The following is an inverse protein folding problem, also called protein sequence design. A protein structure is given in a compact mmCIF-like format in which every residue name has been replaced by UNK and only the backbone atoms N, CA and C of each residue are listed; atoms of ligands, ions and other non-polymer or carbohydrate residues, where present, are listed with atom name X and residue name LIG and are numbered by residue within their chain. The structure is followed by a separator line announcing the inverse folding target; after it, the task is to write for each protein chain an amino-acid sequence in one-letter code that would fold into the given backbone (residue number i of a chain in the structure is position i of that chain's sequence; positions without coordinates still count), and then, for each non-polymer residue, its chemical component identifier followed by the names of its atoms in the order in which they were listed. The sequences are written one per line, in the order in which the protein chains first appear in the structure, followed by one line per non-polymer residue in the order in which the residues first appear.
data_IF_067038411637
#
_entry.id   IF_067038411637
#
_cell.length_a   1.000
_cell.length_b   1.000
_cell.length_c   1.000
_cell.angle_alpha   90.00
_cell.angle_beta   90.00
_cell.angle_gamma   90.00
#
_symmetry.space_group_name_H-M   'P 1'
#
loop_
_entity.id
_entity.type
_entity.pdbx_description
1 polymer ?
#
# COMPACT_ATOMS: atom_id res chain seq x y z
N UNK A 1 -14.27 0.79 -27.37
CA UNK A 1 -13.97 -0.82 -26.37
C UNK A 1 -14.41 -2.04 -25.69
N UNK A 2 -14.37 -3.13 -26.64
CA UNK A 2 -15.45 -4.18 -26.34
C UNK A 2 -14.50 -4.98 -25.26
N UNK A 3 -15.18 -4.85 -23.73
CA UNK A 3 -13.96 -5.88 -23.12
C UNK A 3 -15.10 -7.22 -22.73
N UNK A 4 -14.47 -8.42 -23.16
CA UNK A 4 -14.73 -10.05 -22.74
C UNK A 4 -14.25 -10.20 -21.20
N UNK A 5 -14.88 -11.15 -21.53
CA UNK A 5 -14.49 -12.04 -19.84
C UNK A 5 -12.65 -12.23 -19.83
N UNK A 6 -12.62 -11.75 -18.53
CA UNK A 6 -10.93 -11.77 -18.34
C UNK A 6 -10.32 -12.36 -17.32
N UNK A 7 -9.35 -13.30 -17.56
CA UNK A 7 -8.33 -13.95 -16.75
C UNK A 7 -8.13 -13.11 -15.44
N UNK A 8 -8.38 -12.71 -14.76
CA UNK A 8 -7.73 -11.87 -13.41
C UNK A 8 -7.30 -10.37 -14.31
N UNK A 9 -6.48 -9.71 -13.17
CA UNK A 9 -5.75 -8.66 -13.15
C UNK A 9 -5.14 -8.32 -12.22
N UNK A 10 -5.59 -8.26 -11.24
CA UNK A 10 -5.07 -7.77 -9.55
C UNK A 10 -4.10 -6.69 -9.46
N UNK A 11 -4.70 -5.60 -10.22
CA UNK A 11 -3.61 -3.89 -10.98
C UNK A 11 -2.92 -4.22 -11.93
N UNK A 12 -2.14 -5.26 -12.69
CA UNK A 12 -1.58 -5.20 -13.66
C UNK A 12 -2.23 -4.98 -14.72
N UNK A 13 -3.90 -5.03 -15.11
CA UNK A 13 -4.95 -4.90 -16.02
C UNK A 13 -5.08 -3.53 -16.29
N UNK A 14 -4.80 -2.47 -14.86
CA UNK A 14 -5.51 -1.33 -15.00
C UNK A 14 -4.22 -0.26 -15.76
N UNK A 15 -3.26 -0.70 -16.35
CA UNK A 15 -2.06 -0.27 -17.37
C UNK A 15 -2.89 -0.98 -19.01
N UNK A 16 -2.91 0.16 -19.78
CA UNK A 16 -3.21 0.05 -21.19
C UNK A 16 -2.27 -0.38 -22.36
N UNK A 17 -1.00 -0.45 -21.85
CA UNK A 17 0.65 -0.66 -22.66
C UNK A 17 -0.13 -2.05 -23.56
N UNK A 18 -0.50 -2.92 -23.05
CA UNK A 18 -0.54 -3.93 -24.15
C UNK A 18 -1.65 -3.70 -25.53
N UNK A 19 -2.98 -2.97 -25.28
CA UNK A 19 -3.77 -2.18 -25.84
C UNK A 19 -3.39 -1.06 -27.07
N UNK A 20 -2.93 -0.13 -26.75
CA UNK A 20 -1.87 0.87 -27.43
C UNK A 20 -1.04 0.01 -27.82
N UNK A 21 -0.18 -0.75 -27.69
CA UNK A 21 0.35 -1.41 -29.01
C UNK A 21 0.02 -1.80 -30.08
N UNK A 22 -1.41 -3.03 -29.89
CA UNK A 22 -2.58 -3.24 -30.75
C UNK A 22 -2.77 -2.41 -31.74
N UNK A 23 -3.35 -0.99 -31.19
CA UNK A 23 -3.83 0.07 -31.33
C UNK A 23 -2.78 0.49 -33.07
N UNK A 24 -1.51 0.51 -32.20
CA UNK A 24 -0.27 1.42 -33.20
C UNK A 24 -0.13 0.66 -34.27
N UNK A 25 -0.19 -0.94 -33.98
CA UNK A 25 0.30 -1.91 -35.01
C UNK A 25 -0.94 -2.15 -35.86
N UNK A 26 -2.28 -2.02 -35.63
CA UNK A 26 -2.99 -2.05 -36.77
C UNK A 26 -3.16 -0.83 -37.62
N UNK A 27 -2.85 0.20 -36.38
CA UNK A 27 -2.55 1.41 -38.07
C UNK A 27 -1.69 1.05 -38.62
N UNK A 28 -0.43 0.79 -38.15
CA UNK A 28 1.17 0.43 -39.15
C UNK A 28 0.60 -0.35 -40.30
N UNK A 29 -0.36 -1.48 -39.81
CA UNK A 29 -0.29 -2.76 -41.02
C UNK A 29 -1.48 -2.55 -41.90
N UNK A 30 -2.41 -1.48 -41.19
CA UNK A 30 -3.74 -1.35 -42.36
C UNK A 30 -4.81 -2.22 -42.49
N UNK A 31 -4.79 -3.54 -41.17
CA UNK A 31 -5.57 -4.61 -41.10
C UNK A 31 -5.83 -4.72 -39.58
N UNK A 32 -6.84 -5.08 -39.16
CA UNK A 32 -6.63 -6.56 -37.74
C UNK A 32 -5.19 -6.68 -37.39
N UNK A 33 -5.02 -6.48 -36.00
CA UNK A 33 -3.92 -7.45 -35.32
C UNK A 33 -4.77 -7.92 -34.06
N UNK A 34 -3.93 -8.93 -33.75
CA UNK A 34 -4.33 -9.64 -32.53
C UNK A 34 -2.80 -9.52 -31.95
N UNK A 35 -2.35 -8.94 -30.98
CA UNK A 35 -1.83 -9.22 -30.05
C UNK A 35 -1.45 -10.43 -28.73
N UNK A 36 -0.82 -10.83 -28.32
CA UNK A 36 -0.07 -11.42 -27.31
C UNK A 36 1.16 -11.90 -26.60
N UNK A 37 1.10 -10.74 -25.64
CA UNK A 37 2.58 -10.98 -25.06
C UNK A 37 2.92 -12.53 -24.48
N UNK A 38 3.77 -12.77 -24.59
CA UNK A 38 4.29 -14.67 -23.94
C UNK A 38 4.87 -13.85 -22.55
N UNK A 39 4.54 -14.84 -21.42
CA UNK A 39 4.77 -14.53 -20.04
C UNK A 39 6.13 -13.46 -19.96
N UNK A 40 6.97 -13.91 -20.21
CA UNK A 40 8.64 -12.81 -20.16
C UNK A 40 8.46 -11.75 -20.51
N UNK A 41 7.61 -11.94 -21.68
CA UNK A 41 7.73 -10.37 -22.15
C UNK A 41 6.62 -9.34 -21.23
N UNK A 42 5.12 -9.92 -20.91
CA UNK A 42 4.35 -9.51 -19.62
C UNK A 42 5.18 -8.89 -18.46
N UNK A 43 5.68 -10.12 -17.64
CA UNK A 43 7.12 -9.42 -16.85
C UNK A 43 7.85 -8.76 -16.91
N UNK A 44 8.47 -8.50 -17.72
CA UNK A 44 9.94 -7.72 -18.16
C UNK A 44 9.10 -6.50 -18.49
N UNK A 45 8.02 -6.22 -19.26
CA UNK A 45 7.12 -4.84 -19.61
C UNK A 45 6.35 -4.47 -18.64
N UNK A 46 6.10 -5.60 -17.76
CA UNK A 46 5.11 -5.55 -16.28
C UNK A 46 5.19 -3.94 -15.76
N UNK A 47 4.51 -3.76 -14.50
CA UNK A 47 4.19 -2.70 -14.15
C UNK A 47 4.43 -3.72 -12.34
N UNK A 48 5.50 -2.97 -11.81
CA UNK A 48 6.14 -3.20 -10.54
C UNK A 48 5.26 -2.66 -9.12
N UNK A 49 5.06 -3.68 -8.13
CA UNK A 49 4.11 -3.45 -6.81
C UNK A 49 5.84 -2.70 -6.34
N UNK A 50 5.28 -1.25 -5.79
CA UNK A 50 5.95 -0.78 -4.80
C UNK A 50 6.99 -1.59 -3.80
N UNK A 51 7.75 -1.77 -3.32
CA UNK A 51 8.65 -1.92 -2.40
C UNK A 51 9.01 -0.93 -1.13
N UNK A 52 8.64 -1.22 -0.09
CA UNK A 52 8.52 -0.01 1.09
C UNK A 52 8.95 -0.26 2.18
N UNK A 53 9.69 0.57 2.58
CA UNK A 53 11.05 0.32 3.77
C UNK A 53 10.14 1.40 5.39
N UNK A 54 9.99 0.56 5.77
CA UNK A 54 9.01 1.10 7.49
C UNK A 54 10.30 1.04 8.84
N UNK A 55 9.82 2.31 9.39
CA UNK A 55 10.74 2.41 10.89
C UNK A 55 9.48 2.16 11.33
N UNK A 56 9.49 1.12 12.85
CA UNK A 56 8.89 1.05 13.76
C UNK A 56 9.06 1.54 15.28
N UNK A 57 8.21 2.01 15.92
CA UNK A 57 8.99 2.25 17.61
C UNK A 57 7.79 2.57 18.76
N UNK A 58 7.62 1.93 19.70
CA UNK A 58 6.51 2.12 20.52
C UNK A 58 7.11 2.18 22.11
N UNK A 59 6.33 3.19 22.87
CA UNK A 59 6.52 3.30 23.99
C UNK A 59 5.80 2.48 24.89
N UNK A 60 6.01 1.65 25.58
CA UNK A 60 5.71 1.18 27.00
C UNK A 60 5.63 1.54 28.39
N UNK A 61 4.41 1.35 28.89
CA UNK A 61 3.52 1.62 30.36
C UNK A 61 4.29 0.44 31.28
N UNK A 62 4.88 0.56 32.84
CA UNK A 62 4.58 -0.53 33.63
C UNK A 62 3.68 -1.56 33.38
N UNK A 63 3.05 -1.52 32.61
CA UNK A 63 1.75 -2.25 33.14
C UNK A 63 1.61 -3.18 30.99
N UNK A 64 2.55 -3.29 30.27
CA UNK A 64 2.62 -3.20 29.04
C UNK A 64 1.97 -2.65 28.34
N UNK A 65 1.21 -1.90 28.33
CA UNK A 65 0.51 -0.80 27.36
C UNK A 65 1.11 -0.03 26.26
N UNK A 66 0.69 -0.29 25.16
CA UNK A 66 1.35 1.00 23.89
C UNK A 66 0.62 2.14 24.47
N UNK A 67 1.98 3.16 24.97
CA UNK A 67 1.19 4.62 25.32
C UNK A 67 1.69 5.35 24.20
N UNK A 68 2.58 4.96 23.25
CA UNK A 68 3.05 5.75 22.11
C UNK A 68 3.26 4.62 20.88
N UNK A 69 3.35 5.49 19.71
CA UNK A 69 3.41 4.56 18.22
C UNK A 69 3.83 6.01 17.19
N UNK A 70 5.11 5.56 16.85
CA UNK A 70 5.83 5.88 15.47
C UNK A 70 5.92 5.11 14.66
N UNK A 71 5.56 5.64 13.26
CA UNK A 71 5.24 4.49 12.16
C UNK A 71 6.04 5.73 11.10
N UNK A 72 7.03 5.47 10.50
CA UNK A 72 7.49 5.95 8.99
C UNK A 72 7.91 5.03 7.65
N UNK A 73 6.87 5.57 6.90
CA UNK A 73 6.71 4.32 5.54
C UNK A 73 7.76 5.99 4.57
N UNK A 74 8.04 4.52 3.52
CA UNK A 74 8.89 4.92 2.18
C UNK A 74 8.90 4.15 1.39
N UNK A 75 8.33 4.67 0.21
CA UNK A 75 7.87 3.88 -0.68
C UNK A 75 8.06 4.35 -1.92
N UNK A 76 7.92 4.31 -3.32
CA UNK A 76 8.28 4.79 -4.64
C UNK A 76 6.62 4.65 -4.72
N UNK A 77 6.20 6.26 -4.98
CA UNK A 77 4.32 6.01 -5.08
C UNK A 77 4.14 6.19 -6.49
N UNK A 78 2.84 5.62 -7.23
CA UNK A 78 2.32 4.83 -8.26
C UNK A 78 2.69 5.90 -9.03
N UNK A 79 2.17 7.82 -8.55
CA UNK A 79 2.26 8.98 -9.15
C UNK A 79 3.33 8.94 -10.36
N UNK A 80 4.46 8.43 -9.83
CA UNK A 80 5.87 8.18 -10.23
C UNK A 80 5.66 7.68 -11.93
N UNK A 81 4.93 6.93 -12.21
CA UNK A 81 4.37 6.43 -13.18
C UNK A 81 3.98 7.29 -14.29
N UNK A 82 3.29 8.43 -13.58
CA UNK A 82 3.12 9.64 -14.45
C UNK A 82 3.43 11.08 -14.93
N UNK A 83 4.29 10.95 -13.31
CA UNK A 83 5.05 12.82 -12.99
C UNK A 83 6.37 11.96 -13.10
N UNK A 84 7.53 11.90 -13.33
CA UNK A 84 8.83 11.40 -12.85
C UNK A 84 9.27 12.08 -11.80
N UNK A 85 8.60 13.13 -11.40
CA UNK A 85 8.98 13.95 -10.37
C UNK A 85 8.32 13.53 -8.69
N UNK A 86 7.60 12.60 -9.06
CA UNK A 86 6.75 12.29 -7.85
C UNK A 86 7.56 11.12 -6.88
N UNK A 87 8.17 11.39 -6.01
CA UNK A 87 9.04 10.81 -4.95
C UNK A 87 8.67 10.42 -3.81
N UNK A 88 7.42 10.85 -3.80
CA UNK A 88 6.90 10.76 -2.11
C UNK A 88 5.21 9.80 -1.96
N UNK A 89 5.20 9.03 -0.98
CA UNK A 89 3.87 8.66 -1.12
C UNK A 89 2.73 9.70 -1.39
N UNK A 90 1.78 9.54 -1.87
CA UNK A 90 0.44 10.52 -1.46
C UNK A 90 -0.06 10.18 -0.87
N UNK A 91 -1.36 11.31 -0.17
CA UNK A 91 -2.34 11.36 1.00
C UNK A 91 -3.13 10.20 0.70
N UNK A 92 -3.58 9.87 -0.41
CA UNK A 92 -4.61 8.99 -0.80
C UNK A 92 -3.32 7.12 -0.55
N UNK A 93 -2.65 7.32 -0.73
CA UNK A 93 -1.78 5.86 -0.67
C UNK A 93 -1.16 5.71 0.79
N UNK A 94 -0.91 7.25 1.77
CA UNK A 94 -1.28 6.57 3.60
C UNK A 94 -2.57 6.07 4.07
N UNK A 95 -3.35 6.60 3.51
CA UNK A 95 -5.07 5.92 3.77
C UNK A 95 -5.38 4.63 3.81
N UNK A 96 -4.18 3.79 2.52
CA UNK A 96 -4.41 2.29 2.44
C UNK A 96 -3.12 1.93 4.12
N UNK A 97 -4.13 1.50 5.16
CA UNK A 97 -3.03 1.53 6.28
C UNK A 97 -2.26 1.73 6.99
N UNK A 98 -1.77 2.94 6.75
CA UNK A 98 -0.96 3.69 7.47
C UNK A 98 -1.35 4.96 8.43
N UNK A 99 -2.61 5.72 7.60
CA UNK A 99 -3.24 7.05 8.80
C UNK A 99 -4.41 6.38 9.30
N UNK A 100 -4.84 5.19 9.03
CA UNK A 100 -6.28 4.53 9.19
C UNK A 100 -6.17 3.81 10.70
N UNK A 101 -5.12 3.62 11.35
CA UNK A 101 -4.73 2.52 12.46
C UNK A 101 -5.93 2.39 13.47
N UNK A 102 -6.17 0.97 13.79
CA UNK A 102 -7.34 0.49 14.92
C UNK A 102 -6.68 0.70 16.22
N UNK A 103 -5.55 1.18 16.14
CA UNK A 103 -4.77 1.01 17.54
C UNK A 103 -5.55 2.09 18.71
N UNK A 104 -6.07 1.90 20.09
CA UNK A 104 -6.09 2.62 21.21
C UNK A 104 -4.64 2.84 21.35
N UNK A 105 -4.34 4.00 20.77
CA UNK A 105 -2.57 4.61 21.61
C UNK A 105 -2.56 6.04 21.35
N UNK A 106 -2.50 6.18 22.55
CA UNK A 106 -2.67 8.00 22.79
C UNK A 106 -1.85 8.93 22.58
N UNK A 107 -1.11 8.39 22.05
CA UNK A 107 0.53 9.55 21.27
C UNK A 107 0.80 8.59 19.29
N UNK A 108 0.47 9.07 18.93
CA UNK A 108 0.92 8.82 17.29
C UNK A 108 1.49 9.47 16.73
N UNK A 109 2.62 9.11 16.28
CA UNK A 109 3.56 10.05 14.98
C UNK A 109 3.53 9.15 13.97
N UNK A 110 3.32 9.64 12.71
CA UNK A 110 3.09 8.77 11.58
C UNK A 110 3.72 9.70 10.15
N UNK A 111 4.70 9.47 9.73
CA UNK A 111 5.77 9.82 9.12
C UNK A 111 5.99 9.03 7.34
N UNK A 112 6.14 10.24 6.31
CA UNK A 112 6.15 9.71 4.90
C UNK A 112 7.62 10.32 4.57
N UNK A 113 8.53 9.53 3.70
CA UNK A 113 9.84 9.95 3.26
C UNK A 113 9.53 10.11 1.90
N UNK A 114 10.82 10.72 1.22
CA UNK A 114 11.06 10.19 -0.34
C UNK A 114 11.57 8.89 -0.64
N UNK A 115 11.38 8.16 -1.91
CA UNK A 115 12.09 7.17 -2.68
C UNK A 115 11.59 7.28 -3.99
N UNK A 116 12.99 7.49 -4.93
CA UNK A 116 12.31 7.11 -5.94
C UNK A 116 12.29 5.90 -6.86
N UNK A 117 11.76 5.79 -7.89
CA UNK A 117 11.40 4.85 -8.59
C UNK A 117 12.56 4.47 -9.34
N UNK A 118 12.82 3.35 -9.57
CA UNK A 118 13.91 2.80 -10.58
C UNK A 118 13.36 1.86 -11.72
N UNK A 119 11.67 1.54 -11.03
CA UNK A 119 10.92 0.68 -12.21
C UNK A 119 9.62 1.71 -12.86
N UNK A 120 8.90 1.08 -13.57
CA UNK A 120 7.60 1.51 -13.13
C UNK A 120 6.20 0.63 -12.55
N UNK A 121 6.24 1.99 -11.83
CA UNK A 121 5.07 1.18 -9.90
C UNK A 121 3.54 1.04 -11.15
N UNK A 122 2.96 0.56 -10.27
CA UNK A 122 1.99 0.07 -10.70
C UNK A 122 0.95 -0.41 -9.41
N UNK A 123 -0.16 -0.96 -9.70
CA UNK A 123 -1.42 -1.63 -8.63
C UNK A 123 -0.86 -3.13 -8.61
N UNK A 124 -0.66 -3.41 -7.44
CA UNK A 124 -0.83 -5.16 -7.11
C UNK A 124 -2.14 -4.65 -6.15
N UNK A 125 -2.70 -6.15 -6.09
CA UNK A 125 -4.10 -5.95 -4.86
C UNK A 125 -4.07 -5.65 -3.23
N UNK A 126 -4.64 -5.25 -2.98
CA UNK A 126 -4.42 -4.36 -1.86
C UNK A 126 -3.33 -3.16 -1.74
N UNK A 127 -2.70 -2.93 -2.86
CA UNK A 127 -2.28 -1.36 -3.02
C UNK A 127 -1.21 -1.15 -2.15
N UNK A 128 -0.87 -0.31 -1.25
CA UNK A 128 0.09 -0.09 0.06
C UNK A 128 -0.65 -0.23 1.39
N UNK A 129 -1.58 -1.18 1.31
CA UNK A 129 -2.44 -1.58 2.99
C UNK A 129 -1.46 -2.87 2.78
N UNK A 130 -1.43 -3.53 1.97
CA UNK A 130 -0.54 -5.04 2.20
C UNK A 130 1.44 -4.65 2.89
N UNK A 131 1.69 -4.17 2.87
CA UNK A 131 3.33 -3.61 2.98
C UNK A 131 2.82 -2.98 4.66
N UNK A 132 2.41 -1.90 4.74
CA UNK A 132 1.78 -1.08 6.00
C UNK A 132 0.92 -2.43 6.97
N UNK A 133 0.11 -3.07 6.48
CA UNK A 133 -0.33 -4.39 7.71
C UNK A 133 0.58 -5.07 7.97
N UNK A 134 1.30 -5.34 7.22
CA UNK A 134 2.72 -6.75 7.28
C UNK A 134 3.57 -5.84 8.04
N UNK A 135 3.61 -4.56 8.10
CA UNK A 135 4.82 -3.97 9.20
C UNK A 135 4.52 -4.07 10.40
N UNK A 136 3.14 -3.46 10.55
CA UNK A 136 1.89 -3.29 11.97
C UNK A 136 2.14 -4.74 12.62
N UNK A 137 1.38 -5.55 12.02
CA UNK A 137 1.23 -6.84 12.37
C UNK A 137 2.89 -7.37 12.94
N UNK A 138 3.75 -7.61 12.17
CA UNK A 138 4.88 -7.76 12.32
C UNK A 138 5.00 -7.19 13.81
N UNK A 139 4.98 -5.96 13.72
CA UNK A 139 5.78 -5.19 15.37
C UNK A 139 4.94 -5.79 16.32
N UNK A 140 3.60 -5.56 15.73
CA UNK A 140 2.52 -5.88 17.20
C UNK A 140 3.14 -7.67 17.73
N UNK A 141 3.52 -8.61 16.75
CA UNK A 141 3.94 -9.52 17.34
C UNK A 141 5.08 -9.81 17.97
N UNK A 142 6.06 -8.46 17.65
CA UNK A 142 7.43 -8.52 17.99
C UNK A 142 7.16 -7.43 19.97
N UNK A 143 6.01 -6.67 19.94
CA UNK A 143 5.89 -6.02 20.80
C UNK A 143 5.28 -7.23 21.80
N UNK A 144 4.79 -8.35 21.61
CA UNK A 144 3.95 -9.18 22.61
C UNK A 144 4.98 -9.95 22.69
N UNK A 145 5.78 -10.42 22.31
CA UNK A 145 7.45 -11.38 22.09
C UNK A 145 7.99 -11.02 23.26
N UNK A 146 8.50 -9.33 23.08
CA UNK A 146 9.03 -8.78 24.23
C UNK A 146 8.74 -8.51 25.61
N UNK A 147 7.27 -8.55 25.22
CA UNK A 147 6.53 -8.07 26.64
C UNK A 147 5.86 -9.45 27.41
N UNK A 148 6.32 -10.55 26.71
CA UNK A 148 6.04 -11.75 27.02
C UNK A 148 4.65 -11.95 27.24
N UNK A 149 3.83 -11.28 26.59
CA UNK A 149 2.42 -11.40 26.47
C UNK A 149 1.88 -12.21 25.25
N UNK A 150 0.71 -13.11 25.54
CA UNK A 150 0.51 -13.95 24.39
C UNK A 150 0.14 -12.80 23.30
N UNK A 151 0.17 -13.44 22.11
CA UNK A 151 0.18 -12.45 20.70
C UNK A 151 -1.11 -11.86 20.60
N UNK A 152 -2.28 -13.00 21.15
CA UNK A 152 -4.13 -12.84 20.74
C UNK A 152 -4.56 -11.42 21.97
N UNK A 153 -4.04 -11.60 22.59
CA UNK A 153 -4.23 -10.96 24.14
C UNK A 153 -3.85 -9.48 24.07
N UNK A 154 -2.40 -9.31 23.51
CA UNK A 154 -1.58 -8.25 23.13
C UNK A 154 -2.40 -7.61 22.27
N UNK A 155 -2.62 -8.01 20.97
CA UNK A 155 -2.85 -7.88 20.41
C UNK A 155 -4.94 -6.76 20.40
N UNK A 156 -5.49 -7.51 21.19
CA UNK A 156 -6.50 -7.17 21.36
C UNK A 156 -6.57 -6.13 23.04
N UNK A 157 -5.31 -5.89 23.55
CA UNK A 157 -5.23 -4.56 24.39
C UNK A 157 -5.12 -3.47 23.38
N UNK A 158 -3.93 -4.10 22.16
CA UNK A 158 -3.91 -2.87 21.59
C UNK A 158 -4.52 -2.43 20.88
N UNK A 159 -6.01 -2.82 19.57
CA UNK A 159 -6.71 -2.52 19.24
C UNK A 159 -7.52 -1.90 20.40
N UNK A 160 -7.81 -1.93 21.49
CA UNK A 160 -8.92 -1.73 22.66
C UNK A 160 -10.40 -1.75 22.55
N UNK A 161 -11.02 -1.44 23.10
CA UNK A 161 -12.41 -1.79 23.41
C UNK A 161 -13.02 -1.68 22.05
N UNK A 162 -14.51 -2.19 22.09
CA UNK A 162 -14.82 -1.71 21.00
C UNK A 162 -16.00 -0.04 20.92
N UNK A 163 -15.16 0.74 19.95
CA UNK A 163 -15.64 1.65 20.08
C UNK A 163 -15.84 2.22 18.44
N UNK A 164 -16.69 3.55 18.30
CA UNK A 164 -16.62 4.34 16.97
C UNK A 164 -15.74 5.13 16.83
N UNK A 165 -14.55 4.66 15.89
CA UNK A 165 -13.31 5.98 15.76
C UNK A 165 -14.02 6.43 15.01
N UNK A 166 -14.23 8.28 15.39
CA UNK A 166 -14.50 9.19 14.34
C UNK A 166 -12.88 9.51 13.74
N UNK A 167 -13.09 10.01 12.22
CA UNK A 167 -11.90 9.98 11.96
C UNK A 167 -12.02 11.61 11.50
N UNK A 168 -12.86 12.40 11.57
CA UNK A 168 -13.37 13.50 11.33
C UNK A 168 -12.84 14.33 12.74
N UNK A 169 -12.71 13.43 13.81
CA UNK A 169 -12.55 14.22 15.11
C UNK A 169 -10.78 13.76 15.34
N UNK A 170 -9.97 13.29 14.11
CA UNK A 170 -8.73 13.19 14.04
C UNK A 170 -8.20 14.56 13.02
N UNK A 171 -6.78 14.40 13.27
CA UNK A 171 -6.49 15.77 12.11
C UNK A 171 -5.85 15.42 10.71
N UNK A 172 -6.38 14.21 10.45
CA UNK A 172 -6.25 13.61 9.60
C UNK A 172 -7.92 13.35 8.37
N UNK A 173 -6.92 13.60 7.16
CA UNK A 173 -8.16 13.77 5.98
C UNK A 173 -8.25 11.97 5.21
N UNK A 174 -8.98 11.71 5.52
CA UNK A 174 -9.22 9.92 4.55
C UNK A 174 -9.85 10.08 3.47
N UNK A 175 -9.63 9.81 2.34
CA UNK A 175 -9.68 9.53 1.16
C UNK A 175 -10.99 8.46 0.85
N UNK A 176 -10.30 7.27 1.24
CA UNK A 176 -10.88 5.21 1.29
C UNK A 176 -12.07 5.25 1.63
N UNK A 177 -12.30 5.95 2.88
CA UNK A 177 -13.69 5.83 4.14
C UNK A 177 -14.99 6.63 3.76
N UNK A 178 -15.89 6.51 3.09
CA UNK A 178 -16.63 6.90 2.26
C UNK A 178 -17.62 7.82 3.33
#
# INVERSE_FOLDING_TARGET
INVTLLGGGFGRKAKPDFAVEAALLAKQAGRPVKVVWRREDDIKHGYYHSVSGQRLSATLDDNNHVTGWYHKTVFPPISSTFNPAANKPSDGELDLGHLDTPFDVPNLQLERGEANAHVRIGWMRSVANVYHAFAKESFVAELAHQTQVDHKDFLLQLIGKDRHVDFAASNAKYGNYG
#
